data_IF_125938687515
#
_entry.id   IF_125938687515
#
_cell.length_a   1.000
_cell.length_b   1.000
_cell.length_c   1.000
_cell.angle_alpha   90.00
_cell.angle_beta   90.00
_cell.angle_gamma   90.00
#
_symmetry.space_group_name_H-M   'P 1'
#
loop_
_entity.id
_entity.type
_entity.pdbx_description
1 polymer ?
#
# COMPACT_ATOMS: atom_id res chain seq x y z
N UNK A 1 -33.61 -3.91 -33.44
CA UNK A 1 -33.31 -4.02 -32.41
C UNK A 1 -32.55 -5.43 -32.65
N UNK A 2 -30.90 -4.75 -32.63
CA UNK A 2 -29.66 -5.70 -32.81
C UNK A 2 -29.22 -5.32 -31.63
N UNK A 3 -29.05 -5.89 -30.67
CA UNK A 3 -28.32 -5.94 -29.45
C UNK A 3 -27.00 -6.65 -30.17
N UNK A 4 -26.15 -6.45 -30.22
CA UNK A 4 -24.60 -6.50 -30.73
C UNK A 4 -24.71 -7.81 -28.84
N UNK A 5 -24.39 -8.58 -28.94
CA UNK A 5 -23.43 -9.53 -28.14
C UNK A 5 -22.19 -9.31 -28.81
N UNK A 6 -21.51 -8.13 -27.71
CA UNK A 6 -20.17 -8.16 -27.27
C UNK A 6 -19.66 -9.33 -26.63
N UNK A 7 -18.85 -10.11 -27.07
CA UNK A 7 -18.42 -11.76 -26.79
C UNK A 7 -17.39 -10.70 -25.43
N UNK A 8 -18.07 -11.01 -24.03
CA UNK A 8 -16.74 -10.49 -23.16
C UNK A 8 -15.85 -11.76 -23.73
N UNK A 9 -14.92 -11.50 -23.26
CA UNK A 9 -13.48 -12.20 -23.08
C UNK A 9 -13.26 -12.28 -21.81
N UNK A 10 -13.35 -14.00 -21.79
CA UNK A 10 -12.86 -15.10 -19.87
C UNK A 10 -12.26 -15.00 -19.71
N UNK A 11 -11.85 -13.85 -18.97
CA UNK A 11 -10.60 -13.81 -17.96
C UNK A 11 -10.67 -15.28 -17.45
N UNK A 12 -9.77 -15.60 -17.20
CA UNK A 12 -9.55 -17.01 -16.47
C UNK A 12 -9.72 -16.60 -14.94
N UNK A 13 -10.62 -17.42 -14.14
CA UNK A 13 -11.19 -17.08 -12.44
C UNK A 13 -9.58 -17.03 -11.85
N UNK A 14 -8.61 -17.75 -11.94
CA UNK A 14 -6.97 -17.31 -11.53
C UNK A 14 -6.72 -16.26 -12.03
N UNK A 15 -6.54 -15.67 -12.97
CA UNK A 15 -6.06 -14.31 -13.40
C UNK A 15 -6.69 -13.42 -12.58
N UNK A 16 -8.06 -13.27 -12.37
CA UNK A 16 -8.90 -12.50 -12.08
C UNK A 16 -9.08 -12.20 -10.78
N UNK A 17 -8.47 -12.89 -10.01
CA UNK A 17 -8.39 -13.28 -8.65
C UNK A 17 -6.93 -12.43 -8.67
N UNK A 18 -6.29 -12.55 -8.94
CA UNK A 18 -4.68 -12.18 -8.91
C UNK A 18 -4.26 -11.01 -8.96
N UNK A 19 -5.02 -10.46 -10.19
CA UNK A 19 -5.74 -8.85 -10.87
C UNK A 19 -6.47 -8.30 -9.50
N UNK A 20 -7.34 -8.82 -8.82
CA UNK A 20 -8.43 -8.12 -7.59
C UNK A 20 -7.32 -8.05 -6.55
N UNK A 21 -6.35 -9.10 -6.61
CA UNK A 21 -5.37 -8.95 -5.37
C UNK A 21 -4.53 -7.46 -5.47
N UNK A 22 -4.06 -7.51 -6.68
CA UNK A 22 -3.00 -6.67 -7.21
C UNK A 22 -4.00 -5.19 -6.90
N UNK A 23 -5.18 -4.94 -7.10
CA UNK A 23 -6.22 -4.02 -6.64
C UNK A 23 -6.51 -3.82 -5.14
N UNK A 24 -6.32 -4.80 -4.52
CA UNK A 24 -6.50 -4.51 -3.21
C UNK A 24 -5.36 -3.67 -2.48
N UNK A 25 -4.03 -2.98 -3.03
CA UNK A 25 -3.33 -2.24 -3.21
C UNK A 25 -3.73 -1.33 -2.95
N UNK A 26 -5.02 -0.91 -3.49
CA UNK A 26 -5.72 0.77 -3.29
C UNK A 26 -6.52 0.21 -2.73
N UNK A 27 -7.56 -0.70 -1.85
CA UNK A 27 -8.51 -1.23 -1.84
C UNK A 27 -9.42 -1.12 -2.48
N UNK A 28 -9.09 -1.64 -3.82
CA UNK A 28 -9.73 -2.10 -5.12
C UNK A 28 -10.08 -3.32 -4.83
N UNK A 29 -11.24 -3.65 -4.79
CA UNK A 29 -11.87 -5.50 -5.13
C UNK A 29 -12.35 -5.51 -6.91
N UNK A 30 -11.46 -5.15 -7.47
CA UNK A 30 -11.25 -5.27 -8.97
C UNK A 30 -10.16 -5.49 -10.17
N UNK A 31 -10.50 -6.45 -10.64
CA UNK A 31 -9.63 -7.20 -11.60
C UNK A 31 -8.72 -5.90 -13.14
N UNK A 32 -9.74 -4.87 -13.09
CA UNK A 32 -9.43 -4.11 -14.20
C UNK A 32 -8.77 -2.46 -13.58
N UNK A 33 -9.08 -2.35 -12.22
CA UNK A 33 -8.21 -1.47 -11.63
C UNK A 33 -6.84 -2.24 -11.27
N UNK A 34 -6.44 -3.50 -11.25
CA UNK A 34 -5.54 -3.93 -10.42
C UNK A 34 -4.44 -4.41 -12.41
N UNK A 35 -5.14 -4.74 -12.97
CA UNK A 35 -4.69 -4.63 -14.93
C UNK A 35 -3.97 -3.42 -14.83
N UNK A 36 -4.56 -2.39 -15.20
CA UNK A 36 -4.73 -1.10 -14.64
C UNK A 36 -2.91 -0.60 -13.86
N UNK A 37 -2.71 -1.09 -12.86
CA UNK A 37 -2.04 -0.56 -11.59
C UNK A 37 -0.59 -1.96 -12.22
N UNK A 38 -0.67 -3.02 -12.50
CA UNK A 38 -0.10 -3.52 -13.53
C UNK A 38 0.33 -2.95 -14.23
N UNK A 39 -0.17 -2.69 -15.21
CA UNK A 39 0.67 -1.38 -16.45
C UNK A 39 1.35 -0.75 -15.92
N UNK A 40 0.47 0.13 -14.91
CA UNK A 40 1.59 1.44 -14.37
C UNK A 40 2.69 0.95 -13.92
N UNK A 41 2.99 -0.36 -13.22
CA UNK A 41 4.09 -0.86 -12.69
C UNK A 41 5.01 -1.36 -14.06
N UNK A 42 4.58 -1.80 -14.92
CA UNK A 42 5.17 -2.33 -16.27
C UNK A 42 6.17 -1.43 -16.68
N UNK A 43 5.13 -0.15 -16.86
CA UNK A 43 5.52 1.02 -17.82
C UNK A 43 6.18 1.64 -16.73
N UNK A 44 6.17 1.90 -15.49
CA UNK A 44 7.44 2.47 -14.75
C UNK A 44 9.02 1.74 -14.54
N UNK A 45 8.69 0.33 -14.43
CA UNK A 45 9.93 -0.98 -14.70
C UNK A 45 9.16 -2.17 -14.56
N UNK A 46 9.92 -2.83 -15.89
CA UNK A 46 9.41 -4.32 -15.92
C UNK A 46 9.70 -4.88 -14.53
N UNK A 47 10.49 -5.02 -14.25
CA UNK A 47 10.95 -5.91 -12.77
C UNK A 47 10.13 -5.58 -11.74
N UNK A 48 9.33 -4.64 -11.40
CA UNK A 48 8.46 -4.57 -10.82
C UNK A 48 7.41 -4.58 -10.80
N UNK A 49 6.84 -4.94 -12.31
CA UNK A 49 5.74 -5.50 -12.36
C UNK A 49 5.55 -6.98 -12.40
N UNK A 50 7.27 -7.79 -12.67
CA UNK A 50 7.34 -9.17 -12.47
C UNK A 50 6.80 -9.55 -11.32
N UNK A 51 7.93 -8.83 -10.07
CA UNK A 51 8.20 -9.03 -8.79
C UNK A 51 6.73 -8.97 -8.26
N UNK A 52 5.80 -7.72 -8.45
CA UNK A 52 4.09 -7.94 -7.88
C UNK A 52 3.90 -8.97 -8.72
N UNK A 53 3.48 -9.79 -9.97
CA UNK A 53 3.14 -10.93 -10.00
C UNK A 53 3.94 -12.25 -9.49
N UNK A 54 5.10 -11.86 -9.27
CA UNK A 54 5.02 -13.15 -8.64
C UNK A 54 4.91 -13.35 -7.26
N UNK A 55 4.96 -12.02 -6.51
CA UNK A 55 5.12 -11.98 -4.83
C UNK A 55 3.35 -12.60 -4.78
N UNK A 56 2.46 -11.80 -5.63
CA UNK A 56 1.11 -12.31 -5.79
C UNK A 56 0.53 -13.86 -5.92
N UNK A 57 1.79 -14.40 -7.23
CA UNK A 57 1.61 -15.80 -7.27
C UNK A 57 1.40 -16.14 -6.02
N UNK A 58 2.62 -16.47 -5.31
CA UNK A 58 3.39 -17.43 -4.06
C UNK A 58 2.58 -17.05 -2.94
N UNK A 59 2.16 -15.91 -2.44
CA UNK A 59 1.16 -15.64 -1.84
C UNK A 59 -0.29 -16.26 -1.63
N UNK A 60 -1.03 -15.89 -2.87
CA UNK A 60 -1.87 -16.77 -3.42
C UNK A 60 -1.66 -18.71 -3.43
N UNK A 61 -0.61 -19.02 -3.83
CA UNK A 61 -0.04 -20.85 -4.11
C UNK A 61 -0.14 -21.17 -2.12
N UNK A 62 0.16 -19.88 -1.54
CA UNK A 62 0.60 -20.59 0.05
C UNK A 62 -1.34 -20.49 0.83
N UNK A 63 -2.03 -19.56 0.34
CA UNK A 63 -3.42 -19.18 0.53
C UNK A 63 -4.18 -20.47 0.51
N UNK A 64 -3.98 -21.19 -0.78
CA UNK A 64 -4.44 -22.25 -1.60
C UNK A 64 -4.01 -24.22 -0.50
N UNK A 65 -2.68 -23.59 -0.45
CA UNK A 65 -2.04 -24.79 -0.09
C UNK A 65 -2.67 -25.21 1.23
N UNK A 66 -2.85 -23.94 2.07
CA UNK A 66 -2.78 -24.10 3.22
C UNK A 66 -4.67 -24.38 3.63
N UNK A 67 -5.37 -23.90 2.80
CA UNK A 67 -6.65 -23.76 2.86
C UNK A 67 -7.20 -22.60 3.33
N UNK A 68 -6.58 -21.44 3.50
CA UNK A 68 -7.02 -20.53 4.32
C UNK A 68 -8.30 -19.56 4.02
N UNK A 69 -9.04 -19.08 5.04
CA UNK A 69 -10.43 -18.90 4.85
C UNK A 69 -10.97 -18.50 2.97
N UNK A 70 -11.83 -18.74 2.82
CA UNK A 70 -11.69 -19.05 1.15
C UNK A 70 -12.91 -17.67 0.99
N UNK A 71 -13.48 -16.45 1.61
CA UNK A 71 -13.77 -15.19 1.54
C UNK A 71 -12.53 -14.32 1.13
N UNK A 72 -11.27 -14.41 2.16
CA UNK A 72 -10.50 -14.05 2.11
C UNK A 72 -9.40 -14.32 0.99
N UNK A 73 -9.63 -15.77 0.29
CA UNK A 73 -8.43 -16.06 -0.73
C UNK A 73 -9.29 -15.48 -1.81
N UNK A 74 -10.14 -15.23 -1.78
CA UNK A 74 -11.53 -15.12 -3.36
C UNK A 74 -11.82 -13.35 -3.76
N UNK A 75 -11.97 -12.80 -2.79
CA UNK A 75 -11.34 -10.91 -2.79
C UNK A 75 -10.01 -10.73 -2.80
N UNK A 76 -8.80 -11.45 -3.00
CA UNK A 76 -7.30 -10.81 -2.88
C UNK A 76 -6.85 -10.67 -1.73
N UNK A 77 -7.12 -10.51 -0.55
CA UNK A 77 -7.01 -10.26 0.70
C UNK A 77 -5.63 -11.20 1.53
N UNK A 78 -5.45 -11.97 0.75
CA UNK A 78 -3.66 -13.00 0.73
C UNK A 78 -2.39 -12.39 -0.04
N UNK A 79 -3.16 -11.80 -1.03
CA UNK A 79 -2.33 -11.73 -2.12
C UNK A 79 -1.55 -10.72 -2.17
N UNK A 80 -2.07 -9.26 -2.02
CA UNK A 80 -2.36 -7.89 -2.44
C UNK A 80 -0.51 -7.52 -1.42
N UNK A 81 -0.29 -8.15 -0.43
CA UNK A 81 0.88 -7.87 0.72
C UNK A 81 1.75 -8.35 0.15
N UNK A 82 1.96 -9.97 -0.62
CA UNK A 82 3.03 -10.52 -1.57
C UNK A 82 3.12 -9.61 -2.90
N UNK A 83 2.03 -8.82 -3.41
CA UNK A 83 2.43 -8.17 -4.68
C UNK A 83 2.98 -6.67 -4.48
N UNK A 84 2.58 -6.54 -3.35
CA UNK A 84 3.85 -4.59 -2.53
C UNK A 84 5.16 -5.66 -2.64
N UNK A 85 4.99 -6.64 -1.54
CA UNK A 85 6.86 -7.18 -1.63
C UNK A 85 7.34 -7.16 -2.64
N UNK A 86 6.75 -8.17 -3.82
CA UNK A 86 7.65 -8.44 -4.77
C UNK A 86 7.80 -7.24 -5.44
N UNK A 87 6.96 -6.13 -4.98
CA UNK A 87 6.99 -5.01 -6.39
C UNK A 87 7.92 -4.20 -5.48
N UNK A 88 8.20 -3.93 -4.19
CA UNK A 88 9.07 -3.16 -3.04
C UNK A 88 10.45 -3.75 -3.40
N UNK A 89 10.51 -5.29 -3.54
CA UNK A 89 11.91 -6.07 -3.61
C UNK A 89 12.80 -5.71 -4.67
N UNK A 90 11.94 -5.43 -5.76
CA UNK A 90 12.43 -5.05 -7.37
C UNK A 90 12.94 -3.67 -7.31
N UNK A 91 11.75 -2.89 -6.53
CA UNK A 91 12.35 -1.48 -6.41
C UNK A 91 13.42 -1.03 -6.21
N UNK A 92 14.16 -1.95 -5.16
CA UNK A 92 15.12 -1.65 -3.94
C UNK A 92 16.61 -2.46 -4.83
N UNK A 93 16.34 -3.88 -4.76
CA UNK A 93 17.59 -4.54 -5.50
C UNK A 93 17.03 -4.94 -7.42
N UNK A 94 18.59 -4.94 -7.32
CA UNK A 94 18.79 -5.50 -8.91
C UNK A 94 18.00 -6.83 -9.29
N UNK A 95 17.31 -7.14 -10.23
CA UNK A 95 17.00 -8.16 -11.05
C UNK A 95 17.98 -9.26 -11.53
N UNK A 96 17.79 -9.92 -10.33
CA UNK A 96 18.34 -11.33 -10.90
C UNK A 96 17.81 -12.65 -10.05
N UNK A 97 18.49 -13.99 -10.10
CA UNK A 97 18.14 -15.16 -9.26
C UNK A 97 17.60 -15.34 -8.31
N UNK A 98 18.74 -14.81 -7.32
CA UNK A 98 18.73 -14.27 -5.84
C UNK A 98 17.88 -13.36 -5.55
N UNK A 99 17.17 -12.51 -6.15
CA UNK A 99 16.08 -11.56 -6.03
C UNK A 99 14.82 -12.39 -5.94
N UNK A 100 14.79 -13.30 -7.46
CA UNK A 100 13.41 -14.00 -7.49
C UNK A 100 13.06 -14.80 -6.55
N UNK A 101 14.41 -15.38 -5.77
CA UNK A 101 14.02 -16.42 -4.43
C UNK A 101 13.73 -15.60 -3.68
N UNK A 102 14.01 -14.55 -3.83
CA UNK A 102 14.00 -13.67 -1.92
C UNK A 102 12.45 -13.19 -2.48
N UNK A 103 11.70 -12.82 -3.07
CA UNK A 103 10.61 -12.49 -3.97
C UNK A 103 9.36 -13.39 -3.59
N UNK A 104 10.12 -14.63 -3.83
CA UNK A 104 8.91 -15.71 -4.01
C UNK A 104 8.93 -16.34 -2.48
N UNK A 105 9.48 -15.96 -1.66
CA UNK A 105 9.74 -16.41 -0.11
C UNK A 105 9.36 -15.42 0.82
N UNK A 106 9.04 -14.15 0.36
CA UNK A 106 8.47 -12.75 0.89
C UNK A 106 7.43 -12.99 0.73
N UNK A 107 6.79 -13.07 -0.65
CA UNK A 107 5.01 -13.51 -1.30
C UNK A 107 4.84 -14.72 -0.23
N UNK A 108 4.98 -15.77 -0.05
CA UNK A 108 5.11 -16.63 0.55
C UNK A 108 4.64 -16.59 2.09
N UNK A 109 5.63 -15.75 2.77
CA UNK A 109 5.87 -15.30 4.11
C UNK A 109 4.47 -13.93 4.10
N UNK A 110 4.19 -13.34 3.36
CA UNK A 110 2.96 -12.41 3.59
C UNK A 110 2.01 -13.20 3.84
N UNK A 111 1.44 -13.90 2.90
CA UNK A 111 0.27 -15.11 3.22
C UNK A 111 -0.07 -15.35 4.88
N UNK A 112 0.98 -16.46 5.60
CA UNK A 112 1.37 -16.60 6.76
C UNK A 112 0.91 -15.82 7.48
N UNK A 113 1.76 -14.36 7.41
CA UNK A 113 1.47 -13.12 8.39
C UNK A 113 0.46 -12.51 8.39
N UNK A 114 -0.45 -12.59 7.54
CA UNK A 114 -1.70 -12.35 6.87
C UNK A 114 -2.57 -12.96 8.00
N UNK A 115 -2.51 -14.17 7.75
CA UNK A 115 -3.50 -15.32 8.12
C UNK A 115 -3.37 -15.10 10.27
N UNK A 116 -1.97 -15.00 10.17
CA UNK A 116 -1.63 -14.63 11.94
C UNK A 116 -2.11 -13.40 12.33
N UNK A 117 -2.18 -12.26 11.96
CA UNK A 117 -2.70 -11.00 12.22
C UNK A 117 -4.28 -10.85 12.37
N UNK A 118 -4.76 -12.07 11.25
CA UNK A 118 -6.18 -12.12 11.59
C UNK A 118 -6.68 -12.88 13.20
N UNK A 119 -6.06 -13.78 13.01
CA UNK A 119 -6.47 -14.83 14.34
C UNK A 119 -5.86 -13.57 15.53
N UNK A 120 -5.42 -13.01 15.53
CA UNK A 120 -5.04 -11.60 16.65
C UNK A 120 -6.19 -10.68 16.98
N UNK A 121 -7.54 -10.81 15.97
CA UNK A 121 -8.54 -9.73 15.62
C UNK A 121 -7.57 -8.31 15.11
N UNK A 122 -6.85 -7.90 15.35
CA UNK A 122 -5.81 -7.25 14.59
C UNK A 122 -5.73 -6.99 13.05
N UNK A 123 -5.99 -5.69 12.32
CA UNK A 123 -6.48 -5.56 11.05
C UNK A 123 -4.69 -5.76 10.24
N UNK A 124 -4.67 -6.38 9.15
CA UNK A 124 -3.54 -6.83 9.08
C UNK A 124 -3.22 -5.68 7.94
N UNK A 125 -3.67 -5.35 7.42
CA UNK A 125 -2.94 -3.66 6.47
C UNK A 125 -2.49 -4.34 5.84
N UNK A 126 -0.98 -3.43 5.37
CA UNK A 126 0.06 -3.78 5.14
C UNK A 126 1.30 -4.19 5.84
N UNK A 127 1.00 -4.46 7.24
CA UNK A 127 2.06 -5.05 8.38
C UNK A 127 2.69 -5.88 7.40
N UNK A 128 2.02 -6.94 7.18
CA UNK A 128 2.76 -8.45 6.30
C UNK A 128 3.51 -8.05 5.42
N UNK A 129 3.55 -7.04 4.43
CA UNK A 129 4.53 -6.22 3.88
C UNK A 129 5.63 -5.82 4.23
N UNK A 130 5.40 -4.91 5.51
CA UNK A 130 6.38 -3.89 6.37
C UNK A 130 7.69 -4.87 6.54
N UNK A 131 6.66 -5.96 7.54
CA UNK A 131 7.74 -7.37 8.20
C UNK A 131 8.59 -7.98 7.37
N UNK A 132 7.32 -8.53 6.40
CA UNK A 132 8.94 -9.39 5.15
C UNK A 132 9.86 -8.03 4.41
N UNK A 133 9.53 -6.61 4.19
CA UNK A 133 10.84 -5.89 3.53
C UNK A 133 11.67 -5.71 4.85
N UNK A 134 11.35 -5.60 6.04
CA UNK A 134 12.15 -5.71 6.55
C UNK A 134 13.29 -7.27 7.44
N UNK A 135 12.46 -7.61 7.19
CA UNK A 135 13.47 -9.18 7.12
C UNK A 135 14.39 -9.46 5.72
N UNK A 136 13.84 -8.93 4.61
CA UNK A 136 14.26 -9.42 3.60
C UNK A 136 15.57 -8.45 2.99
N UNK A 137 15.52 -7.04 3.90
CA UNK A 137 16.68 -6.40 4.07
C UNK A 137 17.83 -6.36 4.80
N UNK A 138 17.40 -7.25 6.11
CA UNK A 138 18.03 -7.72 6.74
C UNK A 138 19.21 -8.70 6.62
N UNK A 139 18.40 -9.78 5.71
CA UNK A 139 19.30 -10.98 5.02
C UNK A 139 19.48 -10.60 3.23
N UNK A 140 19.49 -9.08 3.15
CA UNK A 140 20.15 -9.09 1.59
C UNK A 140 21.19 -9.13 1.27
N UNK A 141 22.28 -8.53 2.52
CA UNK A 141 23.81 -8.71 2.64
C UNK A 141 24.20 -10.24 2.08
N UNK A 142 23.73 -10.79 3.02
CA UNK A 142 24.06 -12.45 3.32
C UNK A 142 23.54 -13.19 2.12
N UNK A 143 22.63 -12.75 1.50
CA UNK A 143 21.89 -13.31 -0.02
C UNK A 143 22.51 -12.60 -1.39
N UNK A 144 23.65 -11.89 -1.18
CA UNK A 144 24.29 -11.09 -2.25
C UNK A 144 23.81 -10.76 -3.04
N UNK A 145 22.71 -9.43 -2.47
CA UNK A 145 21.86 -8.49 -2.98
C UNK A 145 22.69 -7.17 -3.36
N UNK A 146 22.05 -6.83 -4.85
CA UNK A 146 22.47 -5.74 -4.85
C UNK A 146 21.71 -4.45 -5.40
N UNK A 147 21.81 -3.35 -4.81
CA UNK A 147 21.19 -2.05 -5.10
C UNK A 147 20.70 -1.66 -6.29
N UNK A 148 19.25 -1.38 -6.68
CA UNK A 148 19.28 -0.88 -8.28
C UNK A 148 19.75 0.25 -8.22
N UNK A 149 20.84 0.58 -8.95
CA UNK A 149 21.12 2.07 -9.67
C UNK A 149 20.41 2.43 -10.80
N UNK A 150 19.85 4.09 -11.20
CA UNK A 150 19.63 5.11 -9.53
C UNK A 150 18.45 4.44 -8.66
N UNK A 151 18.88 5.02 -7.32
CA UNK A 151 17.75 4.89 -6.59
C UNK A 151 16.27 5.08 -7.10
N UNK A 152 14.85 4.04 -6.31
CA UNK A 152 14.00 4.39 -6.76
C UNK A 152 13.82 6.17 -6.49
N UNK A 153 13.23 6.80 -7.60
CA UNK A 153 12.78 7.98 -8.01
C UNK A 153 11.97 8.33 -6.93
N UNK A 154 12.13 9.72 -5.66
CA UNK A 154 11.28 10.42 -5.00
C UNK A 154 10.13 11.34 -5.76
N UNK A 155 9.30 11.51 -5.15
CA UNK A 155 8.45 12.53 -5.05
C UNK A 155 9.01 14.06 -5.08
N UNK A 156 9.11 14.58 -6.20
CA UNK A 156 9.76 15.99 -5.53
C UNK A 156 8.46 16.98 -5.40
N UNK A 157 9.08 18.45 -4.93
CA UNK A 157 7.99 18.86 -3.85
C UNK A 157 7.17 19.86 -5.01
N UNK A 158 7.20 19.97 -6.43
CA UNK A 158 6.28 20.74 -6.90
C UNK A 158 4.76 20.15 -7.20
N UNK A 159 3.61 20.97 -6.82
CA UNK A 159 2.49 20.98 -6.37
C UNK A 159 1.77 19.65 -7.26
N UNK A 160 1.68 19.76 -8.67
CA UNK A 160 0.82 18.84 -9.20
C UNK A 160 1.28 17.46 -9.20
N UNK A 161 2.68 17.44 -9.49
CA UNK A 161 3.59 16.11 -9.48
C UNK A 161 3.83 15.16 -8.15
N UNK A 162 3.96 15.99 -7.42
CA UNK A 162 3.78 15.56 -6.18
C UNK A 162 2.66 14.81 -6.07
N UNK A 163 1.42 15.38 -6.05
CA UNK A 163 0.11 14.84 -5.70
C UNK A 163 -0.02 13.77 -6.13
N UNK A 164 0.09 13.55 -7.45
CA UNK A 164 -0.09 12.22 -8.79
C UNK A 164 0.98 11.61 -7.91
N UNK A 165 2.74 11.58 -7.76
CA UNK A 165 3.79 10.75 -7.68
C UNK A 165 3.20 9.82 -6.65
N UNK A 166 2.91 11.34 -5.16
CA UNK A 166 2.71 10.31 -3.79
C UNK A 166 1.03 9.06 -4.31
N UNK A 167 0.25 9.64 -5.21
CA UNK A 167 -0.75 8.30 -5.88
C UNK A 167 -0.06 7.03 -6.10
N UNK A 168 1.19 7.50 -7.07
CA UNK A 168 1.58 6.00 -7.74
C UNK A 168 2.91 5.38 -6.78
N UNK A 169 3.31 6.31 -5.80
CA UNK A 169 4.01 5.19 -4.66
C UNK A 169 3.82 4.34 -3.79
N UNK A 170 1.98 4.74 -3.58
CA UNK A 170 1.51 3.50 -3.00
C UNK A 170 2.27 2.12 -3.50
N UNK A 171 2.26 2.48 -4.93
CA UNK A 171 3.15 0.80 -5.23
C UNK A 171 4.59 1.13 -6.24
N UNK A 172 5.19 1.97 -5.22
CA UNK A 172 6.66 2.70 -5.90
C UNK A 172 6.71 2.98 -7.49
N UNK A 173 6.12 3.85 -7.63
CA UNK A 173 5.71 4.24 -8.96
C UNK A 173 6.08 6.09 -9.00
N UNK A 174 7.18 6.61 -9.32
CA UNK A 174 7.37 7.80 -9.02
C UNK A 174 7.04 8.79 -10.29
N UNK A 175 6.96 8.07 -11.27
CA UNK A 175 6.27 9.21 -12.14
C UNK A 175 4.67 9.68 -12.27
N UNK A 176 4.65 10.98 -11.62
CA UNK A 176 3.31 11.71 -11.55
C UNK A 176 2.31 11.05 -12.78
N UNK A 177 2.87 10.89 -14.25
CA UNK A 177 2.01 11.12 -15.48
C UNK A 177 1.24 9.61 -15.01
N UNK A 178 1.87 8.12 -14.78
CA UNK A 178 1.21 7.23 -14.33
C UNK A 178 0.40 7.19 -13.02
N UNK A 179 0.93 8.11 -12.32
CA UNK A 179 0.21 8.33 -10.51
C UNK A 179 -1.43 9.17 -11.34
N UNK A 180 -1.20 9.98 -12.42
CA UNK A 180 -2.35 10.43 -12.68
C UNK A 180 -3.29 9.20 -12.94
N UNK A 181 -2.71 8.21 -14.29
CA UNK A 181 -3.71 7.38 -14.69
C UNK A 181 -4.20 6.40 -13.37
N UNK A 182 -3.30 5.97 -12.43
CA UNK A 182 -3.78 5.46 -11.39
C UNK A 182 -4.95 6.02 -10.61
N UNK A 183 -4.64 7.22 -10.49
CA UNK A 183 -5.58 8.08 -10.14
C UNK A 183 -7.08 8.24 -10.41
N UNK A 184 -7.02 8.10 -11.97
CA UNK A 184 -8.32 8.44 -12.79
C UNK A 184 -8.88 7.22 -12.91
N UNK A 185 -8.30 6.17 -13.11
CA UNK A 185 -8.86 4.58 -13.36
C UNK A 185 -9.61 4.63 -11.13
N UNK A 186 -8.79 4.94 -10.32
CA UNK A 186 -9.54 4.86 -9.12
C UNK A 186 -10.43 5.58 -8.98
N UNK A 187 -11.00 6.84 -9.49
CA UNK A 187 -11.93 7.74 -9.60
C UNK A 187 -12.87 8.12 -10.68
N UNK A 188 -12.44 6.94 -11.38
CA UNK A 188 -13.76 6.02 -12.63
C UNK A 188 -14.41 5.12 -11.47
N UNK A 189 -13.79 4.67 -10.78
CA UNK A 189 -14.39 3.41 -10.16
C UNK A 189 -15.09 4.00 -8.92
N UNK A 190 -14.50 4.68 -7.94
CA UNK A 190 -14.88 5.40 -6.64
C UNK A 190 -14.40 6.91 -6.21
N UNK A 191 -15.04 8.06 -7.09
CA UNK A 191 -14.37 8.85 -6.94
C UNK A 191 -14.52 9.84 -6.03
N UNK A 192 -14.97 9.09 -4.89
CA UNK A 192 -14.86 9.90 -3.20
C UNK A 192 -13.70 9.36 -2.77
N UNK A 193 -13.18 7.95 -2.99
CA UNK A 193 -12.14 7.55 -2.14
C UNK A 193 -10.74 7.92 -3.12
N UNK A 194 -11.11 8.21 -4.67
CA UNK A 194 -9.73 9.05 -5.36
C UNK A 194 -9.79 10.42 -4.29
N UNK A 195 -10.74 11.09 -4.17
CA UNK A 195 -10.82 12.22 -3.79
C UNK A 195 -9.80 12.54 -2.36
N UNK A 196 -10.39 11.35 -1.32
CA UNK A 196 -9.63 11.07 -0.39
C UNK A 196 -8.28 10.49 -0.28
N UNK A 197 -7.50 10.09 -1.26
CA UNK A 197 -6.42 9.47 -1.61
C UNK A 197 -5.86 10.89 -2.30
N UNK A 198 -6.00 11.84 -2.91
CA UNK A 198 -5.72 13.35 -3.68
C UNK A 198 -5.32 14.02 -2.32
N UNK A 199 -6.42 13.88 -1.29
CA UNK A 199 -6.22 15.08 -0.21
C UNK A 199 -5.00 14.70 0.57
N UNK A 200 -4.93 13.45 1.17
CA UNK A 200 -3.92 12.87 1.74
C UNK A 200 -2.38 13.60 1.38
N UNK A 201 -2.50 13.01 -0.26
CA UNK A 201 -1.43 14.31 -0.82
C UNK A 201 -1.41 15.24 -0.59
N UNK A 202 -2.27 16.28 -1.07
CA UNK A 202 -2.30 17.46 -0.73
C UNK A 202 -1.62 18.16 0.78
N UNK A 203 -2.71 17.39 1.62
CA UNK A 203 -2.53 17.52 3.26
C UNK A 203 -0.93 17.35 3.55
N UNK A 204 -0.02 16.29 2.90
CA UNK A 204 1.19 16.23 3.16
C UNK A 204 2.25 17.39 2.25
N UNK A 205 1.69 17.12 1.08
CA UNK A 205 2.48 18.80 0.34
C UNK A 205 2.43 19.87 0.93
N UNK A 206 1.18 20.31 1.56
CA UNK A 206 1.19 21.46 2.36
C UNK A 206 2.12 21.24 4.09
N UNK A 207 1.78 20.20 4.62
CA UNK A 207 2.63 20.08 5.67
C UNK A 207 4.17 20.28 5.57
N UNK A 208 4.62 19.25 4.43
CA UNK A 208 6.15 19.91 4.08
C UNK A 208 6.54 20.76 3.46
N UNK A 209 5.82 21.93 2.79
CA UNK A 209 5.92 22.81 2.52
C UNK A 209 6.44 23.83 3.84
N UNK A 210 5.26 24.19 4.12
CA UNK A 210 5.35 24.53 5.48
C UNK A 210 6.71 24.26 6.36
N UNK A 211 6.66 23.46 6.84
CA UNK A 211 7.61 22.71 7.92
C UNK A 211 9.18 22.94 7.04
N UNK A 212 9.66 22.80 6.17
CA UNK A 212 10.60 23.33 5.25
C UNK A 212 10.93 25.11 5.10
N UNK A 213 9.45 25.75 5.31
CA UNK A 213 9.78 27.25 5.64
C UNK A 213 9.95 27.29 7.21
N UNK A 214 9.61 26.99 7.64
CA UNK A 214 8.99 27.48 9.43
C UNK A 214 10.91 26.45 10.23
N UNK A 215 11.30 25.40 9.74
CA UNK A 215 12.44 24.60 9.83
C UNK A 215 13.62 24.71 8.83
N UNK A 216 14.38 25.41 8.07
CA UNK A 216 15.12 25.38 7.09
C UNK A 216 16.16 24.80 7.82
N UNK A 217 16.70 23.53 6.68
CA UNK A 217 17.57 22.50 7.05
C UNK A 217 17.62 21.41 8.16
N UNK A 218 16.14 21.38 8.44
CA UNK A 218 15.68 20.23 9.55
C UNK A 218 15.93 18.85 8.37
N UNK A 219 16.00 18.64 6.93
CA UNK A 219 15.95 17.63 6.36
C UNK A 219 14.72 17.31 5.97
N UNK A 220 13.52 17.93 6.15
CA UNK A 220 11.70 17.35 6.36
C UNK A 220 11.88 17.09 4.99
N UNK A 221 12.20 17.36 4.18
CA UNK A 221 12.27 17.70 2.38
C UNK A 221 12.58 15.74 1.64
N UNK A 222 13.24 15.24 3.05
CA UNK A 222 14.01 14.09 2.49
C UNK A 222 12.83 13.04 2.71
N UNK A 223 11.65 13.29 3.73
CA UNK A 223 10.18 12.71 4.31
C UNK A 223 9.33 12.74 3.41
N UNK A 224 9.36 13.45 1.95
CA UNK A 224 8.40 14.03 0.92
C UNK A 224 7.41 12.88 0.46
N UNK A 225 8.58 11.68 -0.59
CA UNK A 225 8.36 10.93 -0.60
C UNK A 225 7.57 9.57 0.24
N UNK A 226 7.41 9.46 1.31
CA UNK A 226 6.84 8.44 2.37
C UNK A 226 5.81 8.96 3.08
N UNK A 227 5.55 10.36 3.83
CA UNK A 227 5.00 11.15 4.28
C UNK A 227 3.48 11.26 3.25
N UNK A 228 3.66 11.43 1.90
CA UNK A 228 2.98 11.79 0.99
C UNK A 228 2.05 10.41 0.62
N UNK A 229 2.75 9.43 0.61
CA UNK A 229 2.40 8.08 0.45
C UNK A 229 1.75 7.58 1.26
N UNK A 230 2.06 7.67 2.49
CA UNK A 230 1.47 7.02 3.43
C UNK A 230 0.15 8.01 4.08
N UNK A 231 0.40 9.03 3.57
CA UNK A 231 -1.03 10.28 3.94
C UNK A 231 -2.08 9.96 3.45
N UNK A 232 -1.64 9.26 1.81
CA UNK A 232 -2.81 8.79 0.99
C UNK A 232 -3.36 7.71 0.96
N UNK A 233 -2.33 6.89 1.37
CA UNK A 233 -3.18 5.61 2.30
C UNK A 233 -4.23 5.97 3.48
N UNK A 234 -3.61 6.22 4.13
CA UNK A 234 -4.50 6.42 5.68
C UNK A 234 -5.82 7.54 5.13
N UNK A 235 -5.94 8.49 4.35
CA UNK A 235 -7.25 8.85 4.16
C UNK A 235 -7.68 8.43 2.99
N UNK A 236 -7.55 7.28 1.94
CA UNK A 236 -7.90 6.44 1.39
C UNK A 236 -8.80 5.52 1.70
N UNK A 237 -8.03 4.55 2.90
CA UNK A 237 -8.47 3.61 3.86
C UNK A 237 -9.74 4.10 5.07
N UNK A 238 -9.89 5.67 5.03
CA UNK A 238 -10.82 6.56 6.04
C UNK A 238 -12.31 6.23 4.84
N UNK A 239 -11.60 6.72 3.84
CA UNK A 239 -12.76 6.62 2.41
C UNK A 239 -13.52 5.55 2.52
N UNK A 240 -12.77 4.13 2.00
CA UNK A 240 -13.15 2.95 1.87
C UNK A 240 -14.25 2.63 3.41
N UNK A 241 -13.82 3.05 4.47
CA UNK A 241 -14.55 2.55 5.57
C UNK A 241 -15.86 3.73 6.54
N UNK A 242 -15.92 4.85 5.18
CA UNK A 242 -17.51 5.65 5.98
C UNK A 242 -17.20 6.15 7.45
N UNK A 243 -15.93 7.03 6.95
CA UNK A 243 -15.56 7.41 8.49
C UNK A 243 -16.29 8.93 8.60
N UNK A 244 -16.69 9.77 9.04
CA UNK A 244 -16.77 11.35 9.23
C UNK A 244 -15.66 12.39 9.07
N UNK A 245 -15.84 12.92 8.51
CA UNK A 245 -14.81 14.12 7.93
C UNK A 245 -13.81 14.54 8.53
N UNK A 246 -13.75 14.81 10.08
CA UNK A 246 -13.27 15.55 10.82
C UNK A 246 -12.17 14.38 11.53
N UNK A 247 -12.71 13.74 11.33
CA UNK A 247 -11.81 12.07 12.02
C UNK A 247 -10.94 11.68 10.22
N UNK A 248 -11.06 12.79 9.68
CA UNK A 248 -10.31 12.13 8.56
C UNK A 248 -9.05 12.77 8.50
N UNK A 249 -9.29 14.56 8.82
CA UNK A 249 -8.26 15.74 8.65
C UNK A 249 -7.05 14.88 9.86
N UNK A 250 -7.29 14.58 11.04
CA UNK A 250 -6.44 14.54 12.02
C UNK A 250 -5.69 13.08 11.39
N UNK A 251 -6.00 12.32 10.77
CA UNK A 251 -5.80 10.77 9.90
C UNK A 251 -4.47 11.33 9.16
N UNK A 252 -4.48 12.61 8.29
CA UNK A 252 -3.35 12.73 7.51
C UNK A 252 -2.33 13.67 8.38
N UNK A 253 -2.44 14.47 9.41
CA UNK A 253 -1.86 15.07 10.31
C UNK A 253 -0.82 13.92 10.95
N UNK A 254 -1.52 12.66 11.86
CA UNK A 254 -0.75 11.78 12.66
C UNK A 254 0.09 10.90 11.50
N UNK A 255 -0.29 10.51 10.11
CA UNK A 255 0.37 9.82 9.48
C UNK A 255 1.81 10.26 8.85
N UNK A 256 1.45 11.55 8.77
CA UNK A 256 2.52 12.83 8.38
C UNK A 256 3.84 13.11 9.73
N UNK A 257 3.27 12.94 10.90
CA UNK A 257 4.03 13.55 11.97
C UNK A 257 4.63 12.12 12.16
N UNK A 258 3.76 11.08 12.18
CA UNK A 258 4.72 9.87 12.32
C UNK A 258 6.01 9.16 10.77
N UNK A 259 5.87 9.71 9.76
CA UNK A 259 6.38 9.62 8.43
C UNK A 259 7.67 10.44 9.00
N UNK A 260 7.53 11.61 9.09
CA UNK A 260 8.55 12.59 9.82
C UNK A 260 9.49 11.83 10.86
N UNK A 261 8.79 11.53 11.71
CA UNK A 261 9.52 11.20 12.96
C UNK A 261 10.41 9.56 12.90
N UNK A 262 9.85 8.90 12.54
CA UNK A 262 10.29 7.61 11.55
C UNK A 262 11.99 7.53 11.05
N UNK A 263 11.38 8.91 9.70
CA UNK A 263 12.46 9.49 9.20
C UNK A 263 13.57 10.18 9.74
N UNK A 264 13.35 10.47 10.65
CA UNK A 264 14.34 11.01 11.96
C UNK A 264 15.11 10.41 12.38
N UNK A 265 14.37 9.43 12.97
CA UNK A 265 14.97 8.17 13.48
C UNK A 265 16.02 7.19 12.71
N UNK A 266 15.80 7.55 11.35
CA UNK A 266 16.49 6.34 10.79
C UNK A 266 15.98 5.27 10.23
N UNK A 267 14.97 5.22 10.57
CA UNK A 267 13.49 3.82 10.01
C UNK A 267 13.21 3.98 8.74
N UNK A 268 13.84 2.63 8.10
CA UNK A 268 12.88 2.78 6.69
C UNK A 268 11.42 1.98 6.97
N UNK A 269 10.51 3.14 7.00
CA UNK A 269 9.50 2.90 7.26
C UNK A 269 8.41 2.04 5.99
N UNK A 270 8.55 2.46 5.09
CA UNK A 270 7.52 1.76 4.41
C UNK A 270 6.49 2.36 4.14
N UNK A 271 5.27 1.67 4.48
CA UNK A 271 3.82 2.09 4.86
C UNK A 271 3.53 2.25 6.00
N UNK A 272 4.29 1.38 7.07
CA UNK A 272 4.00 1.83 8.80
C UNK A 272 2.75 3.24 9.27
N UNK A 273 3.51 4.21 8.86
CA UNK A 273 2.73 5.23 9.39
C UNK A 273 1.35 4.69 9.42
N UNK A 274 1.31 4.68 7.79
CA UNK A 274 0.00 4.32 7.24
C UNK A 274 -1.15 3.59 8.68
N UNK A 275 -0.33 2.34 8.88
CA UNK A 275 -0.85 1.34 9.29
C UNK A 275 -1.22 1.48 10.59
N UNK A 276 0.27 2.26 11.59
CA UNK A 276 -0.31 2.80 13.14
C UNK A 276 -1.50 3.93 12.88
N UNK A 277 -1.61 5.19 12.01
CA UNK A 277 -2.21 5.71 12.01
C UNK A 277 -3.75 5.08 11.72
N UNK A 278 -4.19 4.08 11.57
CA UNK A 278 -5.50 3.33 11.22
C UNK A 278 -5.50 2.66 12.46
N UNK A 279 -4.24 2.00 13.21
CA UNK A 279 -4.58 1.21 14.15
C UNK A 279 -5.00 2.55 15.48
N UNK A 280 -4.66 3.54 15.64
CA UNK A 280 -4.64 4.71 16.45
C UNK A 280 -6.29 4.76 16.38
N UNK A 281 -7.33 4.80 15.41
CA UNK A 281 -7.99 5.86 15.15
C UNK A 281 -9.06 4.34 14.99
N UNK A 282 -9.09 3.04 15.07
CA UNK A 282 -9.82 1.99 14.97
C UNK A 282 -9.76 1.53 16.20
N UNK A 283 -8.64 2.07 17.44
CA UNK A 283 -9.02 2.01 19.07
C UNK A 283 -9.16 3.10 19.72
N UNK A 284 -9.11 3.95 19.32
CA UNK A 284 -9.99 5.41 19.45
C UNK A 284 -11.56 5.31 19.37
N UNK A 285 -11.91 4.99 17.68
CA UNK A 285 -13.09 4.40 18.10
C UNK A 285 -13.98 3.15 18.87
N UNK A 286 -12.84 2.14 18.91
CA UNK A 286 -13.62 0.88 20.13
C UNK A 286 -14.12 1.83 21.33
N UNK A 287 -12.62 2.34 22.40
CA UNK A 287 -13.02 3.40 23.38
C UNK A 287 -13.56 3.87 23.70
N UNK A 288 -14.40 4.96 22.29
CA UNK A 288 -15.64 5.69 22.09
C UNK A 288 -16.72 4.45 22.41
N UNK A 289 -17.12 3.82 21.24
CA UNK A 289 -17.93 2.99 21.78
C UNK A 289 -18.45 2.13 23.30
N UNK A 290 -17.42 1.56 23.57
CA UNK A 290 -17.40 1.28 25.08
C UNK A 290 -17.63 1.93 25.89
N UNK A 291 -17.23 3.10 25.81
CA UNK A 291 -17.64 4.40 26.66
C UNK A 291 -19.12 5.02 26.97
N UNK A 292 -19.67 4.81 25.28
CA UNK A 292 -21.37 5.32 25.31
C UNK A 292 -21.81 4.00 25.56
N UNK A 293 -21.59 2.71 25.59
CA UNK A 293 -22.32 1.20 25.75
C UNK A 293 -22.36 1.75 27.13
N UNK A 294 -21.88 2.22 28.02
CA UNK A 294 -21.94 1.74 29.25
C UNK A 294 -21.07 0.75 30.26
N UNK A 295 -20.93 -0.25 29.55
CA UNK A 295 -20.08 -1.88 29.87
C UNK A 295 -18.97 -1.70 30.04
N UNK A 296 -18.63 -1.51 31.56
CA UNK A 296 -17.31 -1.76 32.14
C UNK A 296 -17.41 -3.23 31.92
N UNK A 297 -17.27 -4.09 31.33
CA UNK A 297 -16.75 -5.13 30.94
C UNK A 297 -15.47 -5.12 30.52
N UNK A 298 -14.27 -5.63 31.47
CA UNK A 298 -12.87 -5.51 31.51
C UNK A 298 -12.28 -6.17 30.64
N UNK A 299 -11.34 -5.45 29.67
CA UNK A 299 -10.32 -5.44 28.53
C UNK A 299 -9.85 -7.02 28.12
N UNK A 300 -9.86 -8.22 28.90
CA UNK A 300 -9.72 -9.60 28.21
C UNK A 300 -10.49 -10.78 28.07
N UNK A 301 -11.27 -10.70 27.40
CA UNK A 301 -12.14 -11.53 26.91
C UNK A 301 -12.24 -12.26 26.12
#
# INVERSE_FOLDING_TARGET
MILSSASRVAVPLVLQRQLTAVGQIYFQDSPVFGAVLLLCLFLSGPPLALGCVLGVACASLVAWAFKLPEDRRHNGLYGFNGALAGAGLCAVYQLDGPLLLMVAGAGALTAVLTHAAERTRIPPLTLPFVLTMWLAGAAAQSVGLQESMPAPGGCGTTFVSYLFCSVGQVAFIGGAPLGMLLWAALARRHWHQAMWGLSGALFSWLAITLANQLWPGAGIESQSTGAGTNSTLAMLALGARGFRWPSRLSVAGVSITLSIGFGAAGIHYFTLPFILTIWIVLLATRLRDHAASGRYAWLFG
#
